data_IF_107649776303
#
_entry.id   IF_107649776303
#
_cell.length_a   1.000
_cell.length_b   1.000
_cell.length_c   1.000
_cell.angle_alpha   90.00
_cell.angle_beta   90.00
_cell.angle_gamma   90.00
#
_symmetry.space_group_name_H-M   'P 1'
#
loop_
_entity.id
_entity.type
_entity.pdbx_description
1 polymer ?
#
# COMPACT_ATOMS: atom_id res chain seq x y z
N UNK A 1 2.36 15.97 10.61
CA UNK A 1 3.39 16.12 9.29
C UNK A 1 3.76 15.29 8.95
N UNK A 2 3.53 14.71 7.84
CA UNK A 2 4.35 13.82 7.11
C UNK A 2 5.88 14.43 7.28
N UNK A 3 6.76 13.66 7.84
CA UNK A 3 8.24 14.30 8.17
C UNK A 3 8.58 13.19 6.76
N UNK A 4 9.29 13.75 5.81
CA UNK A 4 9.63 13.15 4.21
C UNK A 4 11.10 12.87 5.03
N UNK A 5 11.71 13.45 6.41
CA UNK A 5 13.38 13.28 6.47
C UNK A 5 13.10 12.02 7.17
N UNK A 6 12.56 11.81 8.38
CA UNK A 6 12.30 10.42 8.68
C UNK A 6 11.80 9.54 7.71
N UNK A 7 10.46 9.36 6.50
CA UNK A 7 10.51 8.52 5.63
C UNK A 7 12.19 8.37 4.71
N UNK A 8 13.10 9.31 4.45
CA UNK A 8 13.99 9.16 3.65
C UNK A 8 15.23 8.26 4.68
N UNK A 9 15.42 8.18 5.81
CA UNK A 9 16.30 7.47 6.87
C UNK A 9 15.62 6.26 6.85
N UNK A 10 14.31 5.97 6.93
CA UNK A 10 13.64 4.44 6.76
C UNK A 10 14.12 3.60 5.27
N UNK A 11 13.89 4.46 4.33
CA UNK A 11 13.79 3.88 3.25
C UNK A 11 15.56 3.64 2.94
N UNK A 12 16.25 4.53 3.72
CA UNK A 12 17.66 4.31 3.43
C UNK A 12 18.47 3.01 4.31
N UNK A 13 17.65 2.91 5.34
CA UNK A 13 18.27 1.70 6.38
C UNK A 13 17.85 0.21 6.04
N UNK A 14 16.38 0.42 5.27
CA UNK A 14 15.83 -0.81 4.77
C UNK A 14 15.99 -1.37 3.48
N UNK A 15 16.69 -0.15 2.59
CA UNK A 15 16.88 -0.19 1.32
C UNK A 15 18.53 -0.32 0.56
N UNK A 16 19.37 -1.25 0.49
CA UNK A 16 20.53 -0.46 0.06
C UNK A 16 20.34 0.13 -1.01
N UNK A 17 21.10 1.49 -1.93
CA UNK A 17 21.30 1.75 -3.21
C UNK A 17 20.02 2.35 -3.33
N UNK A 18 18.84 1.79 -5.16
CA UNK A 18 18.11 2.41 -5.27
C UNK A 18 17.61 3.71 -5.29
N UNK A 19 18.52 4.29 -5.77
CA UNK A 19 18.80 6.47 -5.63
C UNK A 19 17.61 6.70 -6.40
N UNK A 20 17.27 6.06 -7.49
CA UNK A 20 15.84 6.80 -8.21
C UNK A 20 14.98 6.23 -7.85
N UNK A 21 14.86 5.63 -7.44
CA UNK A 21 13.50 4.78 -6.82
C UNK A 21 13.02 5.37 -5.55
N UNK A 22 14.13 5.47 -4.85
CA UNK A 22 13.51 6.16 -3.47
C UNK A 22 13.54 7.97 -3.79
N UNK A 23 13.89 8.60 -4.41
CA UNK A 23 13.85 9.53 -4.82
C UNK A 23 12.26 9.91 -5.20
N UNK A 24 11.82 9.34 -5.88
CA UNK A 24 10.33 8.95 -6.66
C UNK A 24 9.28 8.63 -5.46
N UNK A 25 9.56 7.90 -4.42
CA UNK A 25 8.47 7.80 -3.30
C UNK A 25 8.57 9.13 -2.62
N UNK A 26 10.08 9.55 -2.36
CA UNK A 26 10.13 10.89 -1.45
C UNK A 26 9.18 11.97 -1.91
N UNK A 27 9.28 11.85 -3.49
CA UNK A 27 8.32 13.11 -4.43
C UNK A 27 6.84 12.78 -4.09
N UNK A 28 6.79 11.39 -4.45
CA UNK A 28 5.62 11.36 -4.14
C UNK A 28 4.51 11.71 -2.58
N UNK A 29 5.17 11.39 -1.70
CA UNK A 29 5.06 11.22 -0.54
C UNK A 29 4.84 13.02 0.03
N UNK A 30 6.14 13.67 -0.47
CA UNK A 30 5.96 15.19 -0.55
C UNK A 30 4.55 16.00 -1.24
N UNK A 31 4.37 15.09 -2.42
CA UNK A 31 3.22 16.01 -2.82
C UNK A 31 2.11 15.59 -2.03
N UNK A 32 1.40 14.13 -1.77
CA UNK A 32 0.31 13.94 -0.64
C UNK A 32 0.49 14.89 -0.03
N UNK A 33 1.57 15.03 1.00
CA UNK A 33 1.27 15.69 2.18
C UNK A 33 0.93 17.26 1.84
N UNK A 34 0.89 17.81 0.93
CA UNK A 34 0.80 19.05 0.25
C UNK A 34 -0.72 19.33 -0.06
N UNK A 35 -1.63 17.94 -0.23
CA UNK A 35 -2.85 17.97 -1.15
C UNK A 35 -3.60 17.72 0.24
N UNK A 36 -4.40 18.65 0.51
CA UNK A 36 -5.54 19.13 1.15
C UNK A 36 -6.91 17.88 0.94
N UNK A 37 -7.06 17.68 -0.82
CA UNK A 37 -8.12 16.73 -0.71
C UNK A 37 -8.43 15.40 -0.99
N UNK A 38 -6.92 14.39 -0.36
CA UNK A 38 -6.91 13.32 0.02
C UNK A 38 -6.80 12.64 -1.69
N UNK A 39 -6.97 13.38 -2.22
CA UNK A 39 -7.03 12.49 -3.95
C UNK A 39 -5.62 12.74 -4.92
N UNK A 40 -5.04 11.50 -3.78
CA UNK A 40 -3.68 11.23 -4.48
C UNK A 40 -3.75 9.90 -5.63
N UNK A 41 -2.94 9.90 -6.20
CA UNK A 41 -2.58 8.93 -7.48
C UNK A 41 -1.99 7.83 -6.58
N UNK A 42 -2.17 6.48 -7.39
CA UNK A 42 -1.70 5.51 -6.69
C UNK A 42 -0.29 4.86 -7.21
N UNK A 43 0.65 4.65 -6.11
CA UNK A 43 2.32 4.44 -6.67
C UNK A 43 2.43 3.49 -6.85
N UNK A 44 2.75 2.77 -8.48
CA UNK A 44 2.74 1.55 -8.95
C UNK A 44 4.36 1.36 -9.09
N UNK A 45 5.04 0.61 -8.32
CA UNK A 45 5.97 -0.16 -8.44
C UNK A 45 6.37 -1.41 -9.35
N UNK A 46 7.36 -1.23 -10.59
CA UNK A 46 7.63 -2.22 -11.67
C UNK A 46 9.23 -2.46 -11.66
N UNK A 47 8.98 -3.74 -12.19
CA UNK A 47 10.26 -4.31 -12.25
C UNK A 47 10.10 -5.86 -12.28
N UNK A 48 11.61 -6.33 -12.32
CA UNK A 48 11.61 -8.21 -12.27
C UNK A 48 11.34 -8.48 -10.97
N UNK A 49 10.80 -9.65 -10.29
CA UNK A 49 10.81 -10.61 -9.25
C UNK A 49 11.99 -10.04 -8.28
N UNK A 50 11.97 -10.44 -7.08
CA UNK A 50 13.31 -10.43 -6.07
C UNK A 50 13.80 -9.20 -5.82
N UNK A 51 13.11 -7.42 -6.29
CA UNK A 51 13.70 -6.84 -5.94
C UNK A 51 13.27 -6.05 -5.10
N UNK A 52 12.57 -6.68 -4.01
CA UNK A 52 12.00 -5.94 -2.70
C UNK A 52 11.07 -4.94 -3.02
N UNK A 53 10.07 -4.98 -4.18
CA UNK A 53 9.28 -3.77 -4.15
C UNK A 53 7.62 -4.28 -3.21
N UNK A 54 7.77 -5.52 -2.45
CA UNK A 54 7.12 -5.66 -0.90
C UNK A 54 7.18 -4.79 -0.03
N UNK A 55 8.78 -5.30 -0.20
CA UNK A 55 9.37 -4.84 1.12
C UNK A 55 9.58 -3.34 1.14
N UNK A 56 9.82 -2.74 0.04
CA UNK A 56 9.83 -0.79 -0.28
C UNK A 56 8.13 -0.83 0.49
N UNK A 57 6.73 -0.92 -0.29
CA UNK A 57 5.78 -0.77 0.05
C UNK A 57 5.46 -1.09 2.01
N UNK A 58 6.43 -2.34 2.00
CA UNK A 58 6.44 -2.32 3.88
C UNK A 58 6.63 -1.53 4.37
N UNK A 59 8.10 -0.55 4.05
CA UNK A 59 8.95 0.76 5.12
C UNK A 59 8.39 2.46 4.52
N UNK A 60 7.27 2.24 3.18
CA UNK A 60 6.49 3.16 2.72
C UNK A 60 5.22 3.33 4.01
N UNK A 61 4.29 2.22 4.22
CA UNK A 61 3.81 1.95 5.81
C UNK A 61 4.54 2.59 6.74
N UNK A 62 5.53 2.10 7.38
CA UNK A 62 6.47 2.30 8.22
C UNK A 62 6.81 3.63 8.66
N UNK A 63 7.02 4.73 7.11
CA UNK A 63 7.81 5.91 7.77
C UNK A 63 6.50 6.95 7.41
N UNK A 64 5.12 6.11 6.79
CA UNK A 64 3.48 6.76 7.51
C UNK A 64 3.34 6.59 8.74
N UNK A 65 3.53 5.60 9.43
CA UNK A 65 3.25 5.23 10.99
C UNK A 65 1.56 4.31 10.50
N UNK A 66 1.46 3.76 9.10
CA UNK A 66 0.10 3.44 9.23
C UNK A 66 0.14 1.59 9.35
N UNK A 67 -0.63 1.04 9.38
CA UNK A 67 -0.90 -0.04 9.26
C UNK A 67 -0.42 -0.99 7.80
N UNK A 68 0.29 -1.94 7.77
CA UNK A 68 0.65 -2.48 6.31
C UNK A 68 -0.25 -3.70 6.12
N UNK A 69 -0.64 -3.88 5.13
CA UNK A 69 -1.82 -4.82 4.64
C UNK A 69 -1.38 -5.47 3.05
N UNK A 70 -1.37 -7.08 2.90
CA UNK A 70 -0.95 -7.25 1.26
C UNK A 70 -2.20 -7.83 1.11
N UNK A 71 -2.50 -7.60 -0.05
CA UNK A 71 -3.81 -8.34 -0.80
C UNK A 71 -3.20 -8.56 -2.48
N UNK A 72 -2.77 -9.89 -2.47
CA UNK A 72 -2.59 -10.75 -3.84
C UNK A 72 -3.77 -10.62 -4.64
N UNK A 73 -3.19 -9.96 -5.96
CA UNK A 73 -4.41 -10.27 -7.11
C UNK A 73 -4.31 -11.36 -7.68
N UNK A 74 -2.61 -11.61 -8.05
CA UNK A 74 -2.62 -13.28 -8.63
C UNK A 74 -3.68 -13.64 -8.38
N UNK A 75 -3.86 -14.47 -9.87
CA UNK A 75 -4.99 -15.32 -9.85
C UNK A 75 -6.09 -15.07 -9.56
N UNK A 76 -6.66 -13.70 -9.53
CA UNK A 76 -7.95 -13.24 -9.32
C UNK A 76 -8.95 -13.28 -10.68
N UNK A 77 -9.82 -13.90 -10.52
CA UNK A 77 -10.70 -14.29 -11.97
C UNK A 77 -12.15 -13.25 -11.94
N UNK A 78 -12.68 -12.91 -10.52
CA UNK A 78 -14.08 -12.54 -10.09
C UNK A 78 -13.96 -11.22 -9.42
N UNK A 79 -14.95 -10.50 -9.83
CA UNK A 79 -14.95 -9.28 -9.28
C UNK A 79 -15.85 -9.60 -7.38
N UNK A 80 -16.49 -10.55 -6.89
CA UNK A 80 -16.95 -11.29 -6.14
C UNK A 80 -15.47 -12.02 -5.15
N UNK A 81 -14.35 -12.10 -5.38
CA UNK A 81 -13.24 -12.09 -4.96
C UNK A 81 -12.81 -10.50 -3.98
N UNK A 82 -12.98 -9.86 -4.56
CA UNK A 82 -12.40 -8.44 -4.00
C UNK A 82 -13.78 -7.88 -3.62
N UNK A 83 -14.87 -7.66 -3.85
CA UNK A 83 -16.01 -6.86 -3.16
C UNK A 83 -17.23 -7.74 -2.24
N UNK A 84 -16.68 -9.02 -2.51
CA UNK A 84 -17.88 -10.24 -2.15
C UNK A 84 -19.13 -9.98 -2.50
N UNK A 85 -19.98 -10.50 -2.12
CA UNK A 85 -21.48 -11.30 -2.51
C UNK A 85 -22.76 -10.66 -1.62
N UNK A 86 -23.40 -9.86 -2.42
CA UNK A 86 -24.37 -9.27 -1.95
C UNK A 86 -25.30 -10.98 -0.65
N UNK A 87 -25.43 -10.09 0.32
CA UNK A 87 -26.04 -10.73 1.20
C UNK A 87 -27.01 -11.43 1.32
N UNK A 88 -28.03 -11.69 0.08
CA UNK A 88 -29.10 -12.55 -0.31
C UNK A 88 -28.59 -13.95 -0.68
N UNK A 89 -27.15 -14.08 -1.38
CA UNK A 89 -26.64 -15.57 -1.69
C UNK A 89 -26.40 -16.43 -0.23
N UNK A 90 -26.70 -17.73 -0.21
CA UNK A 90 -26.24 -18.62 0.54
C UNK A 90 -24.91 -18.73 0.36
N UNK A 91 -24.04 -18.61 1.68
CA UNK A 91 -22.76 -18.66 1.79
C UNK A 91 -22.28 -17.39 1.92
N UNK A 92 -23.02 -15.92 1.84
CA UNK A 92 -22.36 -14.72 1.18
C UNK A 92 -21.47 -14.44 2.08
N UNK A 93 -20.13 -14.16 1.48
CA UNK A 93 -18.70 -13.65 2.27
C UNK A 93 -18.10 -12.06 1.84
N UNK A 94 -18.04 -11.36 2.87
CA UNK A 94 -17.33 -9.92 2.83
C UNK A 94 -15.94 -10.44 1.40
N UNK A 95 -15.71 -9.91 0.78
CA UNK A 95 -14.61 -9.69 -0.34
C UNK A 95 -13.39 -9.51 0.19
N UNK A 96 -12.00 -9.69 -0.55
CA UNK A 96 -10.75 -10.06 0.16
C UNK A 96 -10.41 -8.81 0.71
N UNK A 97 -10.55 -7.14 0.31
CA UNK A 97 -10.58 -5.60 0.64
C UNK A 97 -11.36 -5.72 2.35
N UNK A 98 -12.24 -5.93 2.21
CA UNK A 98 -13.23 -5.60 3.53
C UNK A 98 -12.45 -6.30 3.94
N UNK A 99 -12.16 -7.99 3.91
CA UNK A 99 -11.44 -8.17 5.40
C UNK A 99 -10.16 -8.29 5.05
N UNK A 100 -9.31 -7.58 4.46
CA UNK A 100 -7.77 -7.02 4.70
C UNK A 100 -8.05 -5.72 5.61
N UNK A 101 -9.02 -4.88 5.37
CA UNK A 101 -9.27 -3.76 6.19
C UNK A 101 -9.82 -4.15 7.54
N UNK A 102 -10.53 -4.91 7.43
CA UNK A 102 -10.94 -6.36 9.16
C UNK A 102 -9.54 -6.01 9.46
N UNK A 103 -8.59 -6.82 9.32
CA UNK A 103 -7.60 -6.97 9.62
C UNK A 103 -6.61 -5.79 10.03
N UNK A 104 -6.18 -4.87 9.29
CA UNK A 104 -5.81 -4.19 9.33
C UNK A 104 -6.23 -3.02 10.65
N UNK A 105 -6.96 -3.08 10.74
CA UNK A 105 -8.02 -2.48 11.93
C UNK A 105 -7.60 -0.82 12.24
N UNK A 106 -7.35 -0.36 11.01
CA UNK A 106 -7.22 0.74 10.94
C UNK A 106 -8.04 1.80 9.45
N UNK A 107 -8.60 3.13 9.53
CA UNK A 107 -9.12 3.13 8.73
C UNK A 107 -8.05 4.14 7.48
N UNK A 108 -7.05 3.69 7.90
CA UNK A 108 -5.95 4.58 6.95
C UNK A 108 -4.72 3.55 6.38
N UNK A 109 -4.95 1.75 6.53
CA UNK A 109 -3.83 1.41 6.31
C UNK A 109 -2.93 1.73 4.93
N UNK A 110 -1.59 1.30 4.89
CA UNK A 110 -1.08 1.48 3.36
C UNK A 110 -1.68 -0.51 2.71
N UNK A 111 -2.06 -0.50 1.86
CA UNK A 111 -2.48 -1.24 1.22
C UNK A 111 -1.31 -1.48 -0.16
N UNK A 112 -0.77 -2.92 -0.19
CA UNK A 112 -0.27 -3.04 -1.55
C UNK A 112 -1.05 -4.42 -2.16
N UNK A 113 -1.05 -4.37 -3.28
CA UNK A 113 -1.88 -5.09 -4.03
C UNK A 113 -1.19 -5.91 -5.79
#
# INVERSE_FOLDING_TARGET
HHDITHARDILEREHHGLKKVKKRILEFLAVSSLKRDGRSPILCLVGPPGVGKTSLGRSVAEALGRKYQRLSLGGVRDEAAIRGHRRTYIGAMPGKFIQSMKRAESRNPVVIL
#
